data_IF_284447727091
#
_entry.id   IF_284447727091
#
_cell.length_a   1.000
_cell.length_b   1.000
_cell.length_c   1.000
_cell.angle_alpha   90.00
_cell.angle_beta   90.00
_cell.angle_gamma   90.00
#
_symmetry.space_group_name_H-M   'P 1'
#
loop_
_entity.id
_entity.type
_entity.pdbx_description
1 polymer ?
#
# COMPACT_ATOMS: atom_id res chain seq x y z
N UNK A 1 -18.51 46.29 33.29
CA UNK A 1 -18.22 45.27 33.58
C UNK A 1 -18.67 44.05 32.38
N UNK A 2 -16.84 43.27 32.09
CA UNK A 2 -16.50 42.44 31.39
C UNK A 2 -16.39 41.32 32.12
N UNK A 3 -17.07 40.41 31.35
CA UNK A 3 -17.22 39.02 31.26
C UNK A 3 -15.90 37.77 30.84
N UNK A 4 -15.47 37.28 31.81
CA UNK A 4 -14.33 36.57 31.10
C UNK A 4 -14.46 35.38 30.53
N UNK A 5 -13.63 35.03 29.56
CA UNK A 5 -13.39 33.87 28.32
C UNK A 5 -12.49 32.82 29.33
N UNK A 6 -13.34 32.02 30.19
CA UNK A 6 -12.82 30.53 30.84
C UNK A 6 -13.32 29.12 30.29
N UNK A 7 -14.05 29.08 29.11
CA UNK A 7 -14.29 28.00 28.61
C UNK A 7 -13.54 27.16 27.55
N UNK A 8 -12.77 27.97 26.44
CA UNK A 8 -12.05 27.47 25.45
C UNK A 8 -10.73 27.33 26.02
N UNK A 9 -10.29 27.47 27.34
CA UNK A 9 -8.81 26.81 27.40
C UNK A 9 -8.36 25.41 28.17
N UNK A 10 -9.74 24.68 28.44
CA UNK A 10 -9.86 23.62 28.77
C UNK A 10 -9.59 22.52 27.76
N UNK A 11 -10.69 22.61 26.56
CA UNK A 11 -10.13 21.84 25.36
C UNK A 11 -9.15 21.84 24.74
N UNK A 12 -7.89 22.51 24.54
CA UNK A 12 -6.92 22.92 23.87
C UNK A 12 -5.76 22.09 24.60
N UNK A 13 -5.99 21.73 26.41
CA UNK A 13 -5.25 21.39 27.46
C UNK A 13 -5.58 19.82 27.62
N UNK A 14 -6.98 19.24 27.28
CA UNK A 14 -7.14 17.92 26.90
C UNK A 14 -6.77 17.51 25.57
N UNK A 15 -6.83 18.16 24.72
CA UNK A 15 -6.27 17.67 23.63
C UNK A 15 -4.21 17.39 23.75
N UNK A 16 -3.35 18.54 24.40
CA UNK A 16 -2.01 18.28 24.62
C UNK A 16 -1.89 17.36 25.61
N UNK A 17 -2.69 16.63 26.42
CA UNK A 17 -2.11 15.62 27.75
C UNK A 17 -2.77 14.31 26.83
N UNK A 18 -3.86 14.26 26.31
CA UNK A 18 -4.19 13.18 25.62
C UNK A 18 -2.89 12.77 24.52
N UNK A 19 -2.54 14.08 23.96
CA UNK A 19 -1.32 13.43 23.08
C UNK A 19 -0.21 12.97 23.74
N UNK A 20 0.24 13.40 24.89
CA UNK A 20 1.29 13.25 25.45
C UNK A 20 1.18 12.12 26.55
N UNK A 21 0.01 11.53 26.69
CA UNK A 21 -0.34 10.20 27.32
C UNK A 21 -0.21 8.86 26.29
N UNK A 22 -0.38 9.50 24.81
CA UNK A 22 -0.13 8.58 23.79
C UNK A 22 0.84 7.67 23.84
N UNK A 23 2.03 9.09 24.02
CA UNK A 23 3.71 8.53 24.39
C UNK A 23 4.08 7.99 25.25
N UNK A 24 3.60 7.90 26.02
CA UNK A 24 3.85 7.10 27.76
C UNK A 24 3.74 5.37 27.75
N UNK A 25 3.02 5.45 26.73
CA UNK A 25 2.35 3.90 27.15
C UNK A 25 2.79 2.56 26.22
N UNK A 26 3.40 3.21 25.46
CA UNK A 26 4.66 2.33 23.85
C UNK A 26 5.10 1.52 24.58
N UNK A 27 5.45 0.75 25.69
CA UNK A 27 6.78 0.09 26.37
C UNK A 27 6.33 -1.27 25.39
N UNK A 28 6.97 -1.16 24.34
CA UNK A 28 7.41 -2.84 23.89
C UNK A 28 8.57 -2.41 22.55
N UNK A 29 9.17 -3.33 21.92
CA UNK A 29 10.42 -3.63 20.96
C UNK A 29 9.90 -2.67 20.13
N UNK A 30 11.18 -1.84 19.78
CA UNK A 30 11.50 -0.66 18.66
C UNK A 30 10.34 -0.61 17.30
N UNK A 31 10.53 -1.84 16.75
CA UNK A 31 9.61 -2.04 15.44
C UNK A 31 8.13 -2.10 15.80
N UNK A 32 7.40 -2.52 17.23
CA UNK A 32 6.32 -2.14 17.67
C UNK A 32 5.86 -0.72 17.55
N UNK A 33 6.70 0.08 17.93
CA UNK A 33 6.43 1.18 18.78
C UNK A 33 5.89 2.74 17.23
N UNK A 34 6.65 2.37 15.89
CA UNK A 34 6.41 3.20 14.90
C UNK A 34 4.65 2.85 14.54
N UNK A 35 4.52 1.66 14.12
CA UNK A 35 3.24 0.91 13.72
C UNK A 35 2.10 1.84 14.48
N UNK A 36 2.34 1.98 16.05
CA UNK A 36 1.32 2.17 17.06
C UNK A 36 1.04 3.52 16.87
N UNK A 37 2.02 4.12 17.29
CA UNK A 37 2.06 5.72 16.89
C UNK A 37 1.08 6.12 15.61
N UNK A 38 1.45 5.27 14.08
CA UNK A 38 0.64 5.99 13.00
C UNK A 38 -0.89 5.43 13.17
N UNK A 39 -0.81 4.47 13.81
CA UNK A 39 -2.29 3.78 13.79
C UNK A 39 -3.24 4.69 14.61
N UNK A 40 -2.65 5.08 16.09
CA UNK A 40 -2.90 5.86 16.70
C UNK A 40 -3.23 7.30 16.25
N UNK A 41 -2.47 7.76 15.56
CA UNK A 41 -3.32 9.05 15.06
C UNK A 41 -3.94 9.20 13.88
N UNK A 42 -4.11 8.10 13.34
CA UNK A 42 -4.93 7.51 12.18
C UNK A 42 -6.74 7.40 12.75
N UNK A 43 -6.72 6.24 13.97
CA UNK A 43 -7.80 6.31 14.57
C UNK A 43 -7.89 7.34 15.52
N UNK A 44 -7.06 8.59 15.87
CA UNK A 44 -7.62 9.64 16.19
C UNK A 44 -8.19 10.44 15.16
N UNK A 45 -7.64 10.77 13.87
CA UNK A 45 -8.41 11.52 13.09
C UNK A 45 -9.89 10.86 12.96
N UNK A 46 -9.99 9.22 12.44
CA UNK A 46 -11.37 8.67 12.35
C UNK A 46 -12.09 9.05 13.47
N UNK A 47 -11.64 9.03 14.56
CA UNK A 47 -12.35 9.83 16.07
C UNK A 47 -12.71 10.78 15.95
N UNK A 48 -12.04 11.95 15.39
CA UNK A 48 -12.44 13.69 15.15
C UNK A 48 -13.31 13.54 14.65
N UNK A 49 -13.28 12.68 12.89
CA UNK A 49 -14.02 12.83 11.82
C UNK A 49 -15.21 12.52 12.37
N UNK A 50 -15.79 11.33 12.98
CA UNK A 50 -16.70 10.60 13.72
C UNK A 50 -17.23 11.84 14.68
N UNK A 51 -16.94 12.34 15.40
CA UNK A 51 -16.86 13.04 16.59
C UNK A 51 -18.07 14.83 16.26
N UNK A 52 -17.34 15.31 14.86
CA UNK A 52 -17.69 16.33 14.22
C UNK A 52 -18.33 16.38 13.24
N UNK A 53 -18.78 14.83 12.46
CA UNK A 53 -19.58 14.47 12.00
C UNK A 53 -21.11 14.39 12.92
N UNK A 54 -21.00 14.25 13.99
CA UNK A 54 -22.38 13.34 14.61
C UNK A 54 -22.54 14.56 15.38
N UNK A 55 -21.46 15.41 15.61
CA UNK A 55 -22.18 16.50 16.94
C UNK A 55 -21.31 17.75 16.26
N UNK A 56 -21.76 18.21 14.98
CA UNK A 56 -21.88 19.81 14.39
C UNK A 56 -21.89 20.72 15.15
N UNK A 57 -21.18 21.57 15.52
CA UNK A 57 -22.28 22.71 16.64
C UNK A 57 -22.11 23.84 15.67
N UNK A 58 -23.10 24.67 15.77
CA UNK A 58 -23.80 25.78 14.84
C UNK A 58 -22.72 26.48 13.92
N UNK A 59 -20.93 26.77 14.53
CA UNK A 59 -20.30 27.29 13.03
C UNK A 59 -20.10 26.40 11.97
N UNK A 60 -19.60 24.99 12.46
CA UNK A 60 -19.75 23.86 11.50
C UNK A 60 -20.48 23.58 10.85
N UNK A 61 -21.91 23.85 10.93
CA UNK A 61 -22.83 23.56 10.43
C UNK A 61 -23.58 24.84 9.28
N UNK A 62 -22.78 26.00 9.99
CA UNK A 62 -22.65 27.35 8.62
C UNK A 62 -21.28 27.17 8.04
N UNK A 63 -20.48 26.60 8.25
CA UNK A 63 -19.14 26.42 7.39
C UNK A 63 -19.29 25.67 6.11
N UNK A 64 -20.31 24.32 6.80
CA UNK A 64 -21.22 23.78 5.95
C UNK A 64 -22.28 23.75 5.01
N UNK A 65 -23.00 24.64 5.59
CA UNK A 65 -23.83 25.16 4.53
C UNK A 65 -23.13 25.98 3.80
N UNK A 66 -22.18 27.33 3.93
CA UNK A 66 -21.38 28.06 2.75
C UNK A 66 -20.51 27.33 2.00
N UNK A 67 -20.08 26.24 2.06
CA UNK A 67 -18.94 25.43 1.31
C UNK A 67 -20.39 24.66 0.36
N UNK A 68 -21.35 24.19 0.65
CA UNK A 68 -22.00 23.66 0.14
C UNK A 68 -23.19 24.26 -0.95
N UNK A 69 -23.28 25.77 -0.89
CA UNK A 69 -23.78 27.05 -1.32
C UNK A 69 -22.72 27.20 -2.37
N UNK A 70 -21.33 27.67 -1.95
CA UNK A 70 -20.42 28.06 -2.98
C UNK A 70 -19.89 26.90 -3.96
N UNK A 71 -20.33 25.69 -3.29
CA UNK A 71 -19.50 24.48 -4.48
C UNK A 71 -21.64 24.36 -5.74
N UNK A 72 -22.03 24.57 -4.81
CA UNK A 72 -23.42 24.34 -5.92
C UNK A 72 -23.47 25.09 -7.07
N UNK A 73 -22.70 26.38 -6.99
CA UNK A 73 -22.86 27.07 -8.19
C UNK A 73 -21.81 26.71 -9.03
N UNK A 74 -20.84 25.92 -8.66
CA UNK A 74 -19.75 25.10 -9.11
C UNK A 74 -20.01 23.32 -10.06
N UNK A 75 -21.42 22.99 -9.10
CA UNK A 75 -21.33 21.40 -9.30
C UNK A 75 -22.47 21.12 -10.23
N UNK A 76 -22.16 20.29 -11.31
CA UNK A 76 -23.59 19.85 -12.07
C UNK A 76 -24.44 19.25 -11.29
N UNK A 77 -25.45 19.34 -12.03
CA UNK A 77 -26.81 19.20 -11.46
C UNK A 77 -27.01 17.41 -10.58
N UNK A 78 -26.05 16.68 -11.11
CA UNK A 78 -26.16 15.08 -10.79
C UNK A 78 -24.68 15.22 -9.65
N UNK A 79 -23.90 16.21 -9.14
CA UNK A 79 -22.69 16.45 -8.53
C UNK A 79 -23.42 16.69 -7.03
N UNK A 80 -22.56 15.87 -6.22
CA UNK A 80 -22.82 16.02 -4.53
C UNK A 80 -21.60 16.15 -3.47
N UNK A 81 -21.93 17.05 -2.68
CA UNK A 81 -20.81 17.34 -2.05
C UNK A 81 -20.48 16.28 -1.23
N UNK A 82 -19.22 15.69 -0.37
CA UNK A 82 -18.52 14.91 0.02
C UNK A 82 -18.44 14.93 1.43
N UNK A 83 -19.16 15.55 1.99
CA UNK A 83 -18.51 15.61 3.54
C UNK A 83 -17.37 15.31 4.39
N UNK A 84 -17.36 13.85 4.42
CA UNK A 84 -16.45 12.44 4.79
C UNK A 84 -15.05 13.09 3.94
N UNK A 85 -14.98 13.75 2.87
CA UNK A 85 -14.10 13.86 2.39
C UNK A 85 -13.30 15.47 2.34
N UNK A 86 -14.14 16.09 2.50
CA UNK A 86 -13.71 17.43 3.46
C UNK A 86 -13.09 17.51 4.69
N UNK A 87 -14.05 17.04 6.06
CA UNK A 87 -13.53 16.72 6.79
C UNK A 87 -12.00 15.90 7.22
N UNK A 88 -12.30 14.68 5.76
CA UNK A 88 -10.39 14.59 6.02
C UNK A 88 -9.55 15.13 5.63
N UNK A 89 -9.57 15.41 4.68
CA UNK A 89 -8.66 17.12 3.99
C UNK A 89 -8.59 18.31 5.56
N UNK A 90 -9.40 18.28 5.97
CA UNK A 90 -9.02 19.78 6.81
C UNK A 90 -7.89 18.59 8.26
N UNK A 91 -8.85 17.69 8.20
CA UNK A 91 -7.98 17.25 9.60
C UNK A 91 -7.20 16.55 9.25
N UNK A 92 -6.33 16.35 7.97
CA UNK A 92 -5.10 16.08 7.63
C UNK A 92 -4.31 17.52 7.84
N UNK A 93 -4.48 18.74 7.18
CA UNK A 93 -4.05 19.76 7.43
C UNK A 93 -3.77 20.38 8.61
N UNK A 94 -5.11 19.80 9.16
CA UNK A 94 -4.84 20.54 10.82
C UNK A 94 -3.64 19.71 12.19
N UNK A 95 -4.06 18.30 11.49
CA UNK A 95 -3.26 17.09 12.11
C UNK A 95 -2.14 16.94 11.59
N UNK A 96 -1.95 15.99 10.42
CA UNK A 96 -0.94 15.49 10.02
C UNK A 96 0.21 16.70 9.45
N UNK A 97 -0.11 17.71 8.55
CA UNK A 97 1.11 18.51 8.61
C UNK A 97 2.05 18.69 9.11
N UNK A 98 1.38 19.66 10.81
CA UNK A 98 2.48 19.99 11.50
C UNK A 98 3.06 18.73 12.46
N UNK A 99 2.67 17.64 12.10
CA UNK A 99 3.40 16.51 12.42
C UNK A 99 4.09 15.62 11.79
N UNK A 100 4.04 15.99 9.92
CA UNK A 100 4.31 14.86 9.01
C UNK A 100 6.09 14.48 9.36
N UNK A 101 6.92 15.68 9.76
CA UNK A 101 8.34 15.19 9.95
C UNK A 101 8.77 14.09 11.00
N UNK A 102 8.13 14.82 12.10
CA UNK A 102 7.72 13.88 12.88
C UNK A 102 7.13 12.31 13.05
N UNK A 103 6.55 12.02 12.34
CA UNK A 103 5.95 10.76 11.99
C UNK A 103 7.12 10.30 10.97
N UNK A 104 7.48 10.90 9.80
CA UNK A 104 8.43 10.19 9.58
C UNK A 104 10.08 9.90 9.99
N UNK A 105 10.10 10.93 10.87
CA UNK A 105 11.22 10.22 12.05
C UNK A 105 11.24 9.24 12.64
N UNK A 106 9.92 9.08 13.45
CA UNK A 106 9.08 7.67 13.76
C UNK A 106 9.18 6.71 13.36
N UNK A 107 9.16 6.76 11.79
CA UNK A 107 9.33 5.74 10.54
C UNK A 107 10.61 4.90 10.95
N UNK A 108 11.70 6.15 10.69
CA UNK A 108 13.04 5.83 10.40
C UNK A 108 13.40 5.24 11.84
N UNK A 109 12.74 4.97 12.74
CA UNK A 109 13.08 4.17 13.97
C UNK A 109 13.17 2.57 14.27
N UNK A 110 12.51 2.66 13.29
CA UNK A 110 12.62 1.09 12.51
C UNK A 110 13.68 0.24 11.63
N UNK A 111 14.52 -0.26 12.19
CA UNK A 111 15.60 -1.02 11.38
C UNK A 111 15.38 -1.04 10.00
N UNK A 112 14.26 -1.29 9.40
CA UNK A 112 13.59 -1.67 8.33
C UNK A 112 13.51 -0.41 7.46
N UNK A 113 13.70 0.74 8.31
CA UNK A 113 13.36 2.30 7.37
C UNK A 113 14.48 2.93 8.26
N UNK A 114 15.86 2.08 8.44
CA UNK A 114 16.69 2.94 9.34
C UNK A 114 17.40 3.68 7.53
N UNK A 115 18.30 4.70 8.42
CA UNK A 115 19.65 5.68 7.45
C UNK A 115 20.51 4.34 7.19
N UNK A 116 20.50 3.46 7.25
CA UNK A 116 21.45 1.99 6.99
C UNK A 116 20.86 1.29 5.83
N UNK A 117 19.31 1.10 6.12
CA UNK A 117 18.62 0.32 4.79
C UNK A 117 18.26 1.65 3.71
N UNK A 118 18.22 2.45 3.99
CA UNK A 118 17.91 3.48 2.80
C UNK A 118 19.50 3.44 1.94
N UNK A 119 20.46 3.91 2.93
CA UNK A 119 21.89 3.60 1.68
C UNK A 119 22.28 2.56 0.67
N UNK A 120 21.88 1.54 1.54
CA UNK A 120 21.91 0.26 1.15
C UNK A 120 20.51 0.12 -0.30
N UNK A 121 20.14 0.55 -0.21
CA UNK A 121 18.74 0.80 -1.12
C UNK A 121 19.39 1.71 -2.42
N UNK A 122 19.83 2.95 -1.61
CA UNK A 122 20.71 3.37 -2.79
C UNK A 122 21.98 2.86 -3.83
N UNK A 123 22.60 1.92 -3.13
CA UNK A 123 23.55 1.25 -2.90
C UNK A 123 23.26 0.09 -4.17
N UNK A 124 22.10 -0.50 -3.90
CA UNK A 124 21.31 -1.16 -4.87
C UNK A 124 20.79 -0.61 -6.46
N UNK A 125 20.11 0.44 -6.23
CA UNK A 125 19.53 0.90 -7.03
C UNK A 125 20.54 1.28 -8.07
N UNK A 126 21.55 2.25 -8.07
CA UNK A 126 22.73 1.92 -8.80
C UNK A 126 23.08 0.79 -9.19
N UNK A 127 23.33 -0.44 -8.58
CA UNK A 127 23.58 -2.09 -9.39
C UNK A 127 22.65 -2.10 -10.35
N UNK A 128 21.50 -1.98 -9.87
CA UNK A 128 20.08 -2.16 -10.93
C UNK A 128 20.52 -1.80 -12.23
N UNK A 129 20.32 -0.35 -12.11
CA UNK A 129 20.82 0.97 -13.53
C UNK A 129 21.80 0.49 -14.20
N UNK A 130 22.88 0.06 -13.79
CA UNK A 130 23.87 0.06 -13.96
C UNK A 130 24.41 -1.51 -14.68
N UNK A 131 23.28 -2.48 -14.41
CA UNK A 131 23.26 -3.98 -14.98
C UNK A 131 21.83 -3.95 -15.80
N UNK A 132 21.17 -2.63 -16.18
CA UNK A 132 19.55 -2.76 -16.45
C UNK A 132 19.38 -3.61 -17.53
N UNK A 133 20.19 -3.55 -18.18
CA UNK A 133 19.74 -4.38 -20.21
C UNK A 133 20.11 -6.51 -19.51
N UNK A 134 21.44 -6.39 -18.35
CA UNK A 134 21.52 -7.81 -18.13
C UNK A 134 20.22 -8.38 -17.15
N UNK A 135 19.82 -7.54 -16.64
CA UNK A 135 18.76 -8.08 -15.24
C UNK A 135 17.29 -7.79 -15.82
N UNK A 136 17.48 -7.36 -16.76
CA UNK A 136 16.24 -7.12 -17.91
C UNK A 136 16.12 -6.98 -19.66
N UNK A 137 16.44 -8.29 -19.84
CA UNK A 137 16.51 -8.31 -20.92
C UNK A 137 15.21 -8.21 -22.17
N UNK A 138 14.25 -8.66 -21.58
CA UNK A 138 13.22 -8.88 -22.33
C UNK A 138 12.29 -7.52 -22.35
N UNK A 139 12.63 -6.29 -21.14
CA UNK A 139 12.27 -5.24 -21.02
C UNK A 139 12.58 -3.80 -21.99
N UNK A 140 13.54 -4.40 -22.67
CA UNK A 140 13.92 -3.43 -23.50
C UNK A 140 13.14 -2.26 -23.92
N UNK A 141 12.05 -2.43 -24.92
CA UNK A 141 10.91 -1.66 -25.56
C UNK A 141 10.41 -1.09 -24.19
N UNK A 142 9.82 -1.57 -23.24
CA UNK A 142 8.96 -0.83 -22.01
C UNK A 142 10.26 -0.35 -20.80
N UNK A 143 11.48 -0.43 -21.13
CA UNK A 143 12.10 0.35 -20.74
C UNK A 143 12.28 1.64 -21.69
N UNK A 144 12.94 2.10 -22.51
CA UNK A 144 12.97 3.45 -23.48
C UNK A 144 11.44 3.72 -23.24
N UNK A 145 9.89 3.06 -23.37
CA UNK A 145 9.02 3.88 -22.98
C UNK A 145 8.97 4.43 -21.64
N UNK A 146 9.38 4.17 -20.85
CA UNK A 146 9.48 4.19 -18.89
C UNK A 146 10.55 5.64 -19.28
N UNK A 147 11.73 5.15 -20.32
CA UNK A 147 12.41 6.94 -19.94
C UNK A 147 11.74 8.00 -20.87
N UNK A 148 11.14 7.41 -21.36
CA UNK A 148 10.24 8.61 -22.47
C UNK A 148 9.45 9.78 -21.59
N UNK A 149 9.33 8.97 -20.02
CA UNK A 149 8.20 9.94 -18.65
C UNK A 149 9.62 10.31 -17.70
N UNK A 150 10.85 10.61 -18.01
CA UNK A 150 11.61 11.04 -16.89
C UNK A 150 11.19 12.20 -16.59
N UNK A 151 11.28 13.38 -16.92
CA UNK A 151 10.53 13.89 -16.14
C UNK A 151 9.51 14.31 -15.70
N UNK A 152 8.08 13.41 -16.10
CA UNK A 152 6.77 13.06 -15.23
C UNK A 152 7.07 12.46 -14.13
N UNK A 153 7.98 11.21 -14.11
CA UNK A 153 8.50 10.16 -12.97
C UNK A 153 9.13 11.14 -11.99
N UNK A 154 10.03 11.99 -12.53
CA UNK A 154 11.03 13.18 -11.47
C UNK A 154 9.89 13.87 -10.99
N UNK A 155 9.27 14.45 -11.63
CA UNK A 155 8.44 15.46 -10.88
C UNK A 155 6.92 14.66 -9.91
N UNK A 156 6.67 13.64 -10.29
CA UNK A 156 5.27 12.92 -9.58
C UNK A 156 6.44 12.53 -8.25
N UNK A 157 7.71 11.74 -7.89
CA UNK A 157 8.31 11.21 -7.23
C UNK A 157 8.69 12.25 -6.15
N UNK A 158 9.25 13.41 -6.78
CA UNK A 158 9.51 14.67 -6.03
C UNK A 158 7.87 15.22 -5.00
N UNK A 159 7.05 14.75 -5.63
CA UNK A 159 5.93 15.49 -5.18
C UNK A 159 5.06 14.48 -4.16
N UNK A 160 5.40 13.48 -4.44
CA UNK A 160 5.69 12.02 -3.22
C UNK A 160 6.14 12.71 -1.90
N UNK A 161 7.11 13.22 -2.17
CA UNK A 161 8.23 13.32 -0.97
C UNK A 161 7.57 14.95 -0.26
N UNK A 162 7.14 15.79 -1.39
CA UNK A 162 7.03 17.13 -0.50
C UNK A 162 5.63 17.07 -0.07
N UNK A 163 4.83 16.44 -0.31
CA UNK A 163 3.47 16.33 0.25
C UNK A 163 3.05 15.78 1.77
N UNK A 164 2.34 16.34 2.60
CA UNK A 164 1.84 15.70 3.67
C UNK A 164 0.74 15.14 3.82
N UNK A 165 -0.64 15.34 2.70
CA UNK A 165 -1.25 14.00 2.78
C UNK A 165 -1.00 12.94 2.37
N UNK A 166 -1.46 11.17 3.12
CA UNK A 166 -1.70 10.66 2.99
C UNK A 166 -1.92 10.38 1.32
N UNK A 167 -3.65 10.94 1.50
CA UNK A 167 -4.29 10.39 0.39
C UNK A 167 -3.53 11.30 -1.12
N UNK A 168 -2.51 12.11 -0.80
CA UNK A 168 -2.20 13.08 -2.35
C UNK A 168 -0.85 12.21 -2.42
N UNK A 169 0.10 11.62 -1.38
CA UNK A 169 1.36 10.75 -1.75
C UNK A 169 0.57 9.54 -2.74
N UNK A 170 -0.79 8.86 -2.18
CA UNK A 170 -1.05 7.67 -2.84
C UNK A 170 -1.33 7.94 -4.24
N UNK A 171 -2.05 9.64 -4.18
CA UNK A 171 -2.63 9.83 -6.13
C UNK A 171 -1.31 9.68 -7.26
N UNK A 172 -0.60 9.80 -6.35
CA UNK A 172 0.85 10.27 -7.50
C UNK A 172 2.20 8.81 -7.34
N UNK A 173 1.56 7.53 -6.66
CA UNK A 173 1.79 6.60 -6.45
C UNK A 173 1.25 5.18 -7.65
N UNK A 174 -0.33 5.97 -7.02
CA UNK A 174 -0.91 5.58 -8.13
C UNK A 174 -1.38 5.76 -9.72
N UNK A 175 -0.76 7.12 -9.98
CA UNK A 175 0.05 7.54 -11.30
C UNK A 175 0.77 6.73 -11.78
N UNK A 176 1.99 6.52 -11.29
CA UNK A 176 3.31 6.29 -11.74
C UNK A 176 2.59 4.67 -11.97
N UNK A 177 1.97 3.79 -11.10
CA UNK A 177 1.24 2.09 -11.26
C UNK A 177 0.78 2.25 -12.42
N UNK A 178 -0.07 2.97 -12.56
CA UNK A 178 -1.19 2.80 -13.59
C UNK A 178 -0.18 3.10 -14.96
N UNK A 179 0.66 4.35 -15.12
CA UNK A 179 1.45 4.43 -16.40
C UNK A 179 2.25 3.15 -16.53
N UNK A 180 2.58 2.21 -15.85
CA UNK A 180 3.68 1.47 -15.97
C UNK A 180 2.59 0.04 -16.55
N UNK A 181 1.14 0.07 -16.05
CA UNK A 181 0.15 -0.90 -16.40
C UNK A 181 0.14 -0.24 -17.70
N UNK A 182 -0.31 0.47 -18.11
CA UNK A 182 -0.68 1.31 -19.66
C UNK A 182 0.68 0.47 -20.57
N UNK A 183 2.16 0.85 -20.04
CA UNK A 183 3.08 0.66 -20.90
C UNK A 183 3.26 -0.78 -21.25
N UNK A 184 2.47 -1.69 -19.85
CA UNK A 184 2.90 -3.20 -20.11
C UNK A 184 2.30 -3.71 -21.24
N UNK A 185 0.94 -3.25 -21.11
CA UNK A 185 -0.23 -3.03 -22.45
C UNK A 185 0.17 -2.60 -23.52
N UNK A 186 0.94 -1.79 -24.09
CA UNK A 186 1.51 -1.01 -25.21
C UNK A 186 2.91 -2.20 -26.04
N UNK A 187 3.42 -2.55 -24.84
CA UNK A 187 5.29 -3.65 -24.90
C UNK A 187 4.28 -4.97 -25.30
N UNK A 188 3.04 -5.35 -24.75
CA UNK A 188 2.65 -6.58 -25.27
C UNK A 188 3.18 -7.19 -23.99
N UNK A 189 3.61 -7.28 -22.70
CA UNK A 189 4.35 -7.92 -21.79
C UNK A 189 3.48 -8.54 -21.03
N UNK A 190 3.64 -9.33 -20.10
CA UNK A 190 2.75 -9.95 -19.57
C UNK A 190 2.74 -9.56 -17.91
N UNK A 191 1.67 -8.57 -17.79
CA UNK A 191 0.98 -7.89 -16.47
C UNK A 191 1.41 -8.71 -15.32
N UNK A 192 1.34 -9.73 -15.16
CA UNK A 192 1.31 -10.54 -14.05
C UNK A 192 3.05 -11.33 -13.14
N UNK A 193 3.80 -10.80 -14.20
CA UNK A 193 5.23 -11.16 -14.29
C UNK A 193 6.10 -9.97 -14.46
N UNK A 194 5.86 -8.97 -15.64
CA UNK A 194 6.48 -8.07 -15.99
C UNK A 194 6.62 -6.95 -15.12
N UNK A 195 4.99 -7.01 -14.69
CA UNK A 195 4.80 -5.46 -13.85
C UNK A 195 5.68 -5.39 -12.76
N UNK A 196 5.97 -6.21 -11.77
CA UNK A 196 6.56 -6.26 -10.87
C UNK A 196 8.43 -5.86 -11.26
N UNK A 197 8.60 -6.20 -12.37
CA UNK A 197 10.25 -5.68 -12.74
C UNK A 197 10.19 -4.47 -13.65
N UNK A 198 9.18 -4.14 -14.22
CA UNK A 198 8.92 -2.80 -14.44
C UNK A 198 8.98 -1.62 -13.29
N UNK A 199 8.30 -1.94 -12.34
CA UNK A 199 8.37 -1.35 -10.89
C UNK A 199 9.70 -1.46 -10.26
N UNK A 200 10.37 -2.32 -10.04
CA UNK A 200 11.97 -2.29 -9.68
C UNK A 200 12.60 -1.33 -10.38
N UNK A 201 12.55 -1.37 -11.98
CA UNK A 201 13.60 -0.57 -12.63
C UNK A 201 13.04 1.08 -12.48
N UNK A 202 12.00 1.20 -12.20
CA UNK A 202 11.44 3.03 -12.12
C UNK A 202 12.00 3.26 -10.84
N UNK A 203 11.56 2.20 -9.77
CA UNK A 203 12.41 2.61 -8.64
C UNK A 203 13.56 2.87 -8.54
N UNK A 204 14.53 1.59 -9.09
CA UNK A 204 15.91 1.77 -9.58
C UNK A 204 16.41 3.33 -9.77
N UNK A 205 16.09 3.63 -10.96
CA UNK A 205 16.41 4.67 -12.21
C UNK A 205 15.37 5.88 -11.54
N UNK A 206 14.45 6.34 -10.83
CA UNK A 206 13.73 7.69 -10.91
C UNK A 206 13.24 7.80 -9.15
N UNK A 207 13.53 6.57 -8.45
CA UNK A 207 13.16 6.51 -6.95
C UNK A 207 14.21 7.08 -6.40
N UNK A 208 13.98 7.27 -5.22
CA UNK A 208 15.04 7.62 -4.01
C UNK A 208 14.67 6.91 -3.09
N UNK A 209 16.01 6.32 -2.54
CA UNK A 209 15.88 5.66 -1.04
C UNK A 209 14.60 6.18 -0.29
N UNK A 210 14.59 7.36 0.10
CA UNK A 210 13.85 7.65 1.34
C UNK A 210 12.11 7.37 0.91
N UNK A 211 11.98 6.83 -0.57
CA UNK A 211 10.38 6.22 -0.87
C UNK A 211 9.69 5.33 0.03
N UNK A 212 10.35 5.02 0.52
CA UNK A 212 10.32 3.40 1.86
C UNK A 212 9.55 3.82 3.04
N UNK A 213 10.21 5.21 3.49
CA UNK A 213 9.59 5.79 4.29
C UNK A 213 8.28 6.46 4.11
N UNK A 214 8.14 6.92 2.88
CA UNK A 214 6.52 7.59 2.24
C UNK A 214 5.83 6.46 2.04
N UNK A 215 6.31 4.88 1.62
CA UNK A 215 5.27 4.20 1.47
C UNK A 215 4.60 3.46 2.94
N UNK A 216 5.77 3.45 3.70
CA UNK A 216 4.92 3.17 5.07
C UNK A 216 4.26 4.25 5.49
N UNK A 217 4.79 5.59 5.46
CA UNK A 217 3.61 6.66 5.72
C UNK A 217 2.37 6.71 4.91
N UNK A 218 1.98 6.11 3.80
CA UNK A 218 0.74 6.18 2.63
C UNK A 218 0.37 4.86 3.55
N UNK A 219 0.91 3.57 3.88
CA UNK A 219 0.19 2.62 4.26
C UNK A 219 -0.23 2.71 6.00
N UNK A 220 0.26 3.23 6.38
CA UNK A 220 -0.43 3.43 7.88
C UNK A 220 -1.46 4.85 8.02
N UNK A 221 -1.43 5.78 7.06
CA UNK A 221 -2.25 7.06 7.48
C UNK A 221 -3.45 7.42 6.59
N UNK A 222 -3.41 6.26 5.47
CA UNK A 222 -4.55 6.26 4.43
C UNK A 222 -5.65 6.23 5.05
N UNK A 223 -6.71 6.52 5.02
CA UNK A 223 -8.02 6.05 5.30
C UNK A 223 -8.54 4.50 4.55
N UNK A 224 -8.63 3.43 5.89
CA UNK A 224 -9.06 2.33 5.31
C UNK A 224 -9.95 1.83 4.32
N UNK A 225 -11.39 3.08 3.84
CA UNK A 225 -11.68 2.76 2.84
C UNK A 225 -11.58 2.91 1.46
N UNK A 226 -10.04 3.60 1.70
CA UNK A 226 -9.22 4.38 0.10
C UNK A 226 -8.46 3.05 0.07
N UNK A 227 -8.08 2.31 1.03
CA UNK A 227 -7.28 0.94 0.86
C UNK A 227 -8.08 -0.25 0.61
N UNK A 228 -8.36 -0.12 -1.03
CA UNK A 228 -9.16 -1.21 -1.52
C UNK A 228 -8.02 -2.25 -2.50
N UNK A 229 -8.30 -3.65 -2.65
CA UNK A 229 -7.15 -4.14 -3.15
C UNK A 229 -6.64 -4.18 -3.81
N UNK A 230 -6.73 -3.04 -5.16
CA UNK A 230 -5.36 -2.45 -6.59
C UNK A 230 -5.26 -1.86 -5.69
N UNK A 231 -4.88 -0.68 -4.82
CA UNK A 231 -4.23 0.17 -4.10
C UNK A 231 -3.25 -0.74 -3.55
N UNK A 232 -3.48 -1.28 -2.62
CA UNK A 232 -3.15 -2.69 -1.52
C UNK A 232 -1.46 -3.31 -2.77
N UNK A 233 -2.38 -3.95 -3.69
CA UNK A 233 -1.55 -4.33 -4.55
C UNK A 233 -0.69 -3.41 -5.33
N UNK A 234 -0.95 -2.03 -5.85
CA UNK A 234 0.33 -1.58 -6.51
C UNK A 234 1.35 -0.81 -4.85
N UNK A 235 1.01 -0.57 -3.86
CA UNK A 235 2.18 -0.61 -2.72
C UNK A 235 2.66 -1.62 -2.37
N UNK A 236 2.07 -2.79 -2.54
CA UNK A 236 2.88 -4.23 -2.52
C UNK A 236 3.75 -4.73 -3.45
N UNK A 237 3.76 -3.66 -4.74
CA UNK A 237 5.02 -3.58 -6.10
C UNK A 237 5.97 -2.66 -5.33
N UNK A 238 5.38 -1.60 -5.07
CA UNK A 238 6.49 -0.65 -4.47
C UNK A 238 7.71 -1.33 -3.36
N UNK A 239 7.04 -1.45 -2.29
CA UNK A 239 7.46 -2.30 -1.45
C UNK A 239 8.55 -3.41 -1.57
N UNK A 240 8.04 -4.54 -2.45
CA UNK A 240 8.54 -5.19 -2.85
C UNK A 240 10.32 -4.57 -4.12
N UNK A 241 9.87 -4.00 -4.87
CA UNK A 241 11.07 -3.41 -5.81
C UNK A 241 11.80 -2.77 -4.71
N UNK A 242 11.26 -2.13 -3.61
CA UNK A 242 12.47 -1.88 -2.79
C UNK A 242 13.22 -2.89 -2.53
N UNK A 243 12.91 -3.38 -2.07
CA UNK A 243 13.32 -4.90 -1.27
C UNK A 243 14.33 -5.22 -1.85
N UNK A 244 13.88 -5.53 -3.06
CA UNK A 244 14.74 -5.90 -4.32
C UNK A 244 16.01 -4.84 -3.86
N UNK A 245 16.21 -3.86 -4.44
CA UNK A 245 17.12 -3.03 -4.24
C UNK A 245 18.27 -3.25 -3.46
N UNK A 246 17.51 -3.09 -1.98
CA UNK A 246 18.43 -3.81 -1.12
C UNK A 246 18.73 -4.81 -0.85
N UNK A 247 18.26 -6.32 -1.11
CA UNK A 247 18.93 -7.38 -1.34
C UNK A 247 20.04 -7.13 -2.49
N UNK A 248 19.96 -6.96 -3.24
CA UNK A 248 20.71 -6.83 -4.43
C UNK A 248 22.31 -5.79 -4.12
N UNK A 249 22.19 -4.69 -3.19
CA UNK A 249 23.03 -4.10 -2.40
C UNK A 249 24.16 -5.13 -2.05
N UNK A 250 23.62 -6.69 -1.10
CA UNK A 250 24.23 -7.14 -0.10
C UNK A 250 25.40 -8.14 -1.22
N UNK A 251 25.43 -8.32 -2.87
CA UNK A 251 25.98 -8.86 -3.44
C UNK A 251 26.41 -7.62 -4.61
N UNK A 252 27.69 -6.95 -4.45
CA UNK A 252 27.65 -5.66 -5.36
C UNK A 252 28.98 -6.52 -6.37
N UNK A 253 28.43 -6.45 -7.39
CA UNK A 253 29.29 -6.98 -8.52
C UNK A 253 29.40 -7.87 -8.73
N UNK A 254 28.22 -8.89 -8.67
CA UNK A 254 28.14 -10.38 -8.73
C UNK A 254 26.63 -10.33 -9.53
N UNK A 255 27.00 -10.17 -10.90
CA UNK A 255 25.31 -10.29 -11.68
C UNK A 255 24.53 -11.58 -11.62
N UNK A 256 25.03 -13.24 -11.64
CA UNK A 256 24.54 -13.98 -11.46
C UNK A 256 23.54 -14.08 -10.21
N UNK A 257 24.30 -13.66 -8.69
CA UNK A 257 23.79 -13.59 -7.40
C UNK A 257 22.59 -12.60 -7.63
N UNK A 258 22.83 -11.40 -8.42
CA UNK A 258 21.46 -10.37 -8.31
C UNK A 258 20.24 -11.11 -9.22
N UNK A 259 20.58 -11.95 -10.29
CA UNK A 259 19.67 -12.23 -11.26
C UNK A 259 18.96 -13.59 -10.18
N UNK A 260 19.87 -14.13 -9.29
CA UNK A 260 19.01 -15.34 -8.48
C UNK A 260 18.62 -14.43 -7.67
N UNK A 261 18.45 -13.34 -6.86
CA UNK A 261 17.93 -12.94 -5.84
C UNK A 261 16.34 -12.47 -6.84
N UNK A 262 16.42 -11.80 -8.07
CA UNK A 262 15.45 -11.52 -8.74
C UNK A 262 14.46 -12.94 -8.81
N UNK A 263 14.82 -13.58 -9.49
CA UNK A 263 14.13 -14.94 -9.99
C UNK A 263 13.74 -15.47 -8.61
N UNK A 264 14.34 -15.88 -7.49
CA UNK A 264 13.74 -16.30 -5.65
C UNK A 264 12.40 -15.03 -5.58
N UNK A 265 12.85 -13.89 -5.74
CA UNK A 265 11.14 -12.84 -5.64
C UNK A 265 10.60 -13.04 -6.14
N UNK A 266 10.59 -13.06 -7.72
CA UNK A 266 9.60 -13.52 -8.85
C UNK A 266 8.56 -14.97 -8.14
N UNK A 267 9.39 -15.71 -7.93
CA UNK A 267 8.99 -17.08 -7.70
C UNK A 267 8.19 -16.87 -6.41
N UNK A 268 8.91 -16.54 -5.22
CA UNK A 268 7.91 -16.63 -4.12
C UNK A 268 7.00 -15.50 -4.01
N UNK A 269 6.74 -14.56 -5.04
CA UNK A 269 5.51 -13.75 -4.92
C UNK A 269 4.84 -13.96 -5.75
N UNK A 270 4.75 -15.03 -6.85
CA UNK A 270 4.10 -15.34 -7.90
C UNK A 270 3.07 -16.47 -7.06
N UNK A 271 2.25 -16.00 -6.37
CA UNK A 271 1.36 -17.33 -5.86
C UNK A 271 0.69 -17.63 -7.11
N UNK A 272 0.42 -19.31 -7.58
CA UNK A 272 -0.92 -20.00 -7.74
C UNK A 272 -2.53 -19.62 -7.29
N UNK A 273 -3.38 -18.98 -8.02
CA UNK A 273 -4.35 -18.86 -7.36
C UNK A 273 -5.41 -19.36 -8.43
N UNK A 274 -6.12 -19.98 -7.54
CA UNK A 274 -6.95 -21.10 -7.96
C UNK A 274 -8.28 -20.55 -7.77
N UNK A 275 -9.16 -20.00 -8.43
CA UNK A 275 -11.05 -19.32 -8.72
C UNK A 275 -11.63 -20.52 -9.01
N UNK A 276 -12.31 -20.55 -7.94
CA UNK A 276 -13.71 -21.75 -8.14
C UNK A 276 -14.70 -20.81 -8.57
N UNK A 277 -14.90 -20.67 -9.59
CA UNK A 277 -16.67 -20.54 -10.38
C UNK A 277 -17.48 -21.29 -10.64
N UNK A 278 -18.46 -21.49 -9.44
CA UNK A 278 -19.75 -22.34 -9.37
C UNK A 278 -20.67 -21.66 -10.57
N UNK A 279 -20.60 -20.65 -11.36
CA UNK A 279 -21.83 -20.40 -12.02
C UNK A 279 -21.13 -21.40 -13.70
N UNK A 280 -19.64 -21.44 -13.53
CA UNK A 280 -19.56 -22.52 -14.76
C UNK A 280 -19.41 -23.41 -14.32
N UNK A 281 -19.03 -23.91 -13.18
CA UNK A 281 -18.38 -25.25 -12.61
C UNK A 281 -16.93 -25.08 -13.31
N UNK A 282 -16.13 -24.39 -13.87
CA UNK A 282 -14.59 -24.14 -13.69
C UNK A 282 -13.74 -23.45 -12.86
N UNK A 283 -11.99 -23.88 -12.90
CA UNK A 283 -11.45 -23.51 -11.86
C UNK A 283 -10.77 -22.79 -12.47
N UNK A 284 -11.33 -21.48 -12.56
CA UNK A 284 -9.51 -19.44 -13.08
C UNK A 284 -8.10 -20.08 -12.41
N UNK A 285 -7.44 -20.66 -13.06
CA UNK A 285 -6.36 -20.55 -12.57
C UNK A 285 -5.23 -19.31 -12.92
N UNK A 286 -4.54 -18.78 -11.91
CA UNK A 286 -3.99 -17.31 -12.30
C UNK A 286 -2.98 -17.41 -11.19
N UNK A 287 -1.67 -16.88 -12.11
CA UNK A 287 -0.79 -16.20 -11.13
C UNK A 287 -0.70 -14.85 -10.48
N UNK A 288 -0.35 -14.55 -9.95
CA UNK A 288 -0.41 -13.46 -8.93
C UNK A 288 0.59 -12.90 -8.30
N UNK A 289 1.15 -11.95 -8.08
CA UNK A 289 2.20 -11.41 -7.49
C UNK A 289 1.65 -10.72 -6.52
N UNK A 290 2.14 -11.12 -5.32
CA UNK A 290 1.57 -10.53 -3.98
C UNK A 290 2.03 -9.73 -3.30
N UNK A 291 2.03 -8.99 -2.55
CA UNK A 291 2.98 -8.06 -1.65
C UNK A 291 3.59 -9.41 -0.10
N UNK A 292 4.72 -9.06 0.48
CA UNK A 292 5.32 -9.76 0.94
C UNK A 292 4.47 -9.66 2.63
N UNK A 293 3.80 -8.41 2.77
CA UNK A 293 3.25 -8.06 4.16
C UNK A 293 1.34 -8.50 3.50
N UNK A 294 1.16 -9.07 2.69
CA UNK A 294 -0.38 -9.17 2.44
C UNK A 294 -1.04 -10.21 3.22
N UNK A 295 -1.70 -9.64 4.19
CA UNK A 295 -3.27 -10.12 5.11
C UNK A 295 -4.00 -11.04 3.93
N UNK A 296 -4.72 -12.11 4.35
CA UNK A 296 -5.29 -13.16 3.40
C UNK A 296 -6.31 -12.23 3.07
N UNK A 297 -7.12 -11.18 4.03
CA UNK A 297 -8.29 -10.54 4.23
C UNK A 297 -7.68 -9.42 2.41
N UNK A 298 -6.64 -8.79 2.66
CA UNK A 298 -6.23 -7.97 1.78
C UNK A 298 -5.73 -8.60 0.66
N UNK A 299 -5.62 -10.34 0.42
CA UNK A 299 -5.36 -10.89 -1.15
C UNK A 299 -6.89 -11.17 -1.40
N UNK A 300 -7.92 -11.71 -0.65
CA UNK A 300 -9.13 -11.50 -1.06
C UNK A 300 -9.53 -10.07 -1.31
N UNK A 301 -9.56 -8.86 -0.73
CA UNK A 301 -9.75 -7.86 -1.62
C UNK A 301 -8.94 -7.48 -2.83
N UNK A 302 -7.79 -7.72 -3.31
CA UNK A 302 -7.44 -8.11 -4.42
C UNK A 302 -8.44 -8.82 -5.52
N UNK A 303 -8.35 -9.90 -5.17
CA UNK A 303 -8.47 -11.02 -6.11
C UNK A 303 -10.24 -10.64 -6.45
N UNK A 304 -10.78 -10.13 -5.38
CA UNK A 304 -12.14 -9.24 -5.80
C UNK A 304 -12.25 -8.20 -7.21
N UNK A 305 -10.86 -7.15 -6.13
CA UNK A 305 -11.12 -6.02 -7.22
C UNK A 305 -10.44 -6.64 -8.90
N UNK A 306 -9.89 -7.53 -8.83
CA UNK A 306 -9.31 -7.95 -10.34
C UNK A 306 -10.61 -8.94 -11.15
N UNK A 307 -11.33 -9.10 -10.40
CA UNK A 307 -12.54 -10.22 -10.69
C UNK A 307 -14.12 -9.39 -11.23
N UNK A 308 -13.39 -7.79 -10.70
CA UNK A 308 -14.33 -6.96 -10.81
C UNK A 308 -16.09 -7.57 -10.05
N UNK A 309 -15.69 -8.27 -8.76
CA UNK A 309 -16.99 -8.97 -8.72
C UNK A 309 -17.10 -7.95 -6.52
N UNK A 310 -18.95 -8.03 -6.53
CA UNK A 310 -18.93 -7.66 -5.41
C UNK A 310 -18.41 -8.12 -3.93
N UNK A 311 -18.54 -7.80 -3.15
CA UNK A 311 -17.87 -7.61 -2.07
C UNK A 311 -19.14 -9.62 -1.35
N UNK A 312 -18.31 -10.73 -1.64
CA UNK A 312 -19.16 -11.65 -1.67
C UNK A 312 -18.81 -12.28 -0.17
N UNK A 313 -19.66 -11.99 0.74
CA UNK A 313 -19.18 -11.90 2.10
C UNK A 313 -19.19 -13.94 2.29
N UNK A 314 -19.25 -14.77 1.74
CA UNK A 314 -19.50 -16.04 1.84
C UNK A 314 -18.05 -16.64 1.16
N UNK A 315 -17.11 -15.64 0.41
CA UNK A 315 -16.33 -16.27 -0.15
C UNK A 315 -15.27 -16.59 0.92
N UNK A 316 -14.10 -17.20 0.50
CA UNK A 316 -13.16 -17.34 2.16
C UNK A 316 -11.85 -17.84 0.88
N UNK A 317 -10.91 -17.51 1.32
CA UNK A 317 -9.25 -18.05 1.24
C UNK A 317 -8.83 -19.23 1.56
N UNK A 318 -8.15 -20.08 1.20
CA UNK A 318 -8.04 -21.31 1.66
C UNK A 318 -6.16 -21.57 0.74
N UNK A 319 -5.42 -21.93 1.70
CA UNK A 319 -4.44 -22.76 1.57
C UNK A 319 -4.33 -24.28 0.97
N UNK A 320 -4.14 -24.76 -0.12
CA UNK A 320 -4.00 -25.70 -0.84
C UNK A 320 -2.74 -26.57 -0.94
N UNK A 321 -2.83 -27.73 -0.22
CA UNK A 321 -1.47 -28.68 -0.77
C UNK A 321 -1.89 -30.04 -1.26
N UNK A 322 -0.80 -30.91 -1.71
CA UNK A 322 -1.42 -32.20 -2.20
C UNK A 322 -1.99 -33.09 -0.70
N UNK A 323 -1.69 -32.61 0.70
CA UNK A 323 -2.63 -33.35 1.66
C UNK A 323 -3.83 -32.63 2.13
N UNK A 324 -3.54 -31.73 2.06
CA UNK A 324 -4.97 -30.72 2.86
C UNK A 324 -5.13 -29.48 2.13
N UNK A 325 -6.81 -28.79 2.66
CA UNK A 325 -6.79 -27.36 2.29
C UNK A 325 -7.18 -26.88 3.93
N UNK A 326 -6.29 -25.44 4.38
CA UNK A 326 -6.63 -25.05 5.11
C UNK A 326 -6.98 -23.77 5.14
N UNK A 327 -8.09 -23.56 5.90
CA UNK A 327 -8.87 -21.78 5.79
C UNK A 327 -7.76 -21.07 6.36
N UNK A 328 -7.41 -19.74 5.62
CA UNK A 328 -6.98 -18.76 6.12
C UNK A 328 -7.54 -17.76 6.98
N UNK A 329 -6.94 -17.19 8.17
CA UNK A 329 -7.85 -16.35 8.94
C UNK A 329 -7.00 -14.91 7.77
N UNK A 330 -8.00 -13.66 8.52
CA UNK A 330 -8.13 -12.63 7.35
C UNK A 330 -6.81 -12.02 7.94
N UNK A 331 -6.03 -12.56 9.26
CA UNK A 331 -4.82 -11.96 9.95
C UNK A 331 -3.70 -12.67 9.19
N UNK A 332 -3.80 -13.66 8.75
CA UNK A 332 -2.40 -14.49 8.27
C UNK A 332 -1.68 -13.81 7.35
N UNK A 333 -0.82 -13.77 7.12
CA UNK A 333 0.75 -13.15 6.35
C UNK A 333 0.46 -14.69 5.33
N UNK A 334 -0.08 -13.99 4.32
CA UNK A 334 -0.13 -15.21 3.34
C UNK A 334 1.52 -15.51 2.21
N UNK A 335 2.69 -14.71 2.19
CA UNK A 335 3.24 -14.83 1.45
C UNK A 335 4.61 -16.10 2.94
N UNK A 336 4.43 -15.66 4.59
CA UNK A 336 4.89 -16.34 5.25
C UNK A 336 4.77 -17.53 5.71
N UNK A 337 3.16 -18.14 5.24
CA UNK A 337 2.58 -19.62 4.43
C UNK A 337 3.20 -20.13 3.55
N UNK A 338 3.43 -19.59 2.12
CA UNK A 338 3.85 -19.68 1.46
C UNK A 338 5.07 -20.44 1.39
N UNK A 339 6.02 -19.82 2.10
CA UNK A 339 7.64 -20.09 2.31
C UNK A 339 7.12 -21.42 3.39
N UNK A 340 6.96 -21.11 3.89
CA UNK A 340 6.79 -22.17 5.03
C UNK A 340 6.39 -23.94 4.28
N UNK A 341 5.36 -23.87 3.08
CA UNK A 341 4.75 -24.97 2.26
C UNK A 341 5.90 -25.10 1.21
N UNK A 342 6.95 -24.26 0.75
CA UNK A 342 7.63 -24.65 -0.79
C UNK A 342 8.86 -24.66 -0.33
N UNK A 343 9.19 -24.82 0.97
CA UNK A 343 10.66 -25.39 1.86
C UNK A 343 10.17 -27.01 1.57
N UNK A 344 9.40 -27.22 1.81
CA UNK A 344 9.03 -29.18 1.50
C UNK A 344 9.02 -29.66 0.42
N UNK A 345 8.87 -28.75 -0.52
CA UNK A 345 8.70 -29.27 -2.34
C UNK A 345 7.57 -29.93 -2.35
N UNK A 346 6.32 -29.45 -1.45
CA UNK A 346 5.11 -29.76 -1.55
C UNK A 346 4.34 -28.22 -2.19
N UNK A 347 3.80 -28.67 -3.47
CA UNK A 347 2.73 -27.95 -4.26
C UNK A 347 2.45 -27.30 -3.41
N UNK A 348 1.67 -26.00 -3.91
CA UNK A 348 0.97 -25.10 -2.99
C UNK A 348 0.19 -24.23 -3.74
N UNK A 349 -1.26 -23.88 -3.93
CA UNK A 349 -1.97 -22.95 -4.00
C UNK A 349 -2.49 -22.47 -3.27
N UNK A 350 -3.24 -21.14 -3.58
CA UNK A 350 -4.36 -20.41 -2.93
C UNK A 350 -5.56 -20.65 -3.71
N UNK A 351 -6.55 -20.88 -2.87
CA UNK A 351 -7.52 -21.78 -3.34
C UNK A 351 -8.77 -20.51 -2.76
N UNK A 352 -9.62 -19.54 -3.56
CA UNK A 352 -10.89 -18.37 -3.33
C UNK A 352 -12.06 -19.05 -4.07
N UNK A 353 -12.84 -19.48 -2.94
CA UNK A 353 -14.08 -20.26 -3.20
C UNK A 353 -15.06 -19.47 -2.23
N UNK A 354 -16.25 -20.45 -1.85
CA UNK A 354 -17.38 -20.14 -0.93
C UNK A 354 -17.31 -21.31 0.23
N UNK A 355 -17.50 -20.84 1.71
CA UNK A 355 -17.18 -21.75 2.35
C UNK A 355 -17.77 -23.36 2.49
N UNK A 356 -18.95 -22.83 1.90
CA UNK A 356 -20.35 -24.16 1.91
C UNK A 356 -19.64 -24.53 0.24
N UNK A 357 -18.96 -24.66 -0.71
CA UNK A 357 -18.62 -24.91 -1.81
C UNK A 357 -18.30 -27.08 -1.58
N UNK A 358 -19.17 -27.45 -2.59
CA UNK A 358 -19.20 -28.84 -2.20
C UNK A 358 -18.12 -29.51 -3.64
N UNK A 359 -17.37 -28.51 -3.97
CA UNK A 359 -16.78 -28.84 -4.96
C UNK A 359 -15.31 -29.43 -4.78
N UNK A 360 -14.91 -30.58 -5.53
CA UNK A 360 -13.37 -31.12 -5.49
C UNK A 360 -12.46 -30.41 -6.29
N UNK A 361 -11.43 -30.03 -5.66
CA UNK A 361 -10.68 -29.14 -6.92
C UNK A 361 -9.29 -30.20 -7.20
N UNK A 362 -9.11 -29.76 -8.50
CA UNK A 362 -8.00 -30.66 -8.55
C UNK A 362 -6.45 -30.49 -7.77
N UNK A 363 -5.72 -31.16 -7.49
CA UNK A 363 -4.59 -30.61 -6.77
C UNK A 363 -3.52 -29.49 -7.23
N UNK A 364 -3.20 -28.77 -6.52
CA UNK A 364 -2.26 -27.48 -7.08
C UNK A 364 -1.56 -27.74 -7.97
#
# INVERSE_FOLDING_TARGET
MGSTPQAYSNDAYLLNTGSKQLIKDGGGSSSVKEHIVLSNVRQFIDGMKRFLLNRPDTQMMFAIQRERIKQSLQLNADEFINLDSIMEAVLEKVILQPLSDHLLNVITTNPEYSIREITLIESGTKVIVNNCADLFPHLSSAMVEIDGYDNTLRSVLYSVKSEFSPISKLQYLLQIALLLVLICNRCALNLDQDLLLMFIYTVARYGDATLLVHLAYVRHLVPAPIKSGTTIYFLGLYETAIQVCSRIAKVPGNLTKSTMILNEILDKMCCHLMIADESTNKVIRKKMSLSRWCSAAEVMDIIQADLATPELNDFRLYLATDEAEVLLKDSDIVSELLVVHTEGDKACALVYRRTNSQMLLPPP
#
